data_IF_102511148331
#
_entry.id   IF_102511148331
#
_cell.length_a   1.000
_cell.length_b   1.000
_cell.length_c   1.000
_cell.angle_alpha   90.00
_cell.angle_beta   90.00
_cell.angle_gamma   90.00
#
_symmetry.space_group_name_H-M   'P 1'
#
loop_
_entity.id
_entity.type
_entity.pdbx_description
1 polymer ?
#
# COMPACT_ATOMS: atom_id res chain seq x y z
N UNK A 1 36.35 26.59 7.72
CA UNK A 1 36.56 25.43 7.38
C UNK A 1 37.92 24.99 8.15
N UNK A 2 38.08 24.15 9.61
CA UNK A 2 39.26 23.69 9.80
C UNK A 2 40.01 22.58 9.22
N UNK A 3 40.34 22.72 8.75
CA UNK A 3 42.16 21.79 7.76
C UNK A 3 42.29 21.04 8.99
N UNK A 4 42.40 19.27 9.16
CA UNK A 4 42.25 18.49 10.13
C UNK A 4 43.64 18.09 9.75
N UNK A 5 44.57 17.91 10.28
CA UNK A 5 46.38 17.70 9.73
C UNK A 5 46.49 16.15 10.08
N UNK A 6 45.72 15.42 10.68
CA UNK A 6 46.12 13.88 10.99
C UNK A 6 45.07 13.02 10.53
N UNK A 7 45.72 12.26 9.00
CA UNK A 7 45.43 11.38 8.72
C UNK A 7 44.06 10.54 8.85
N UNK A 8 43.37 11.69 8.32
CA UNK A 8 41.46 11.52 8.59
C UNK A 8 41.26 11.62 7.53
N UNK A 9 40.27 10.69 6.57
CA UNK A 9 39.58 11.36 5.19
C UNK A 9 38.92 12.27 5.99
N UNK A 10 38.54 12.95 4.89
CA UNK A 10 37.71 14.34 5.21
C UNK A 10 36.06 13.55 4.23
N UNK A 11 35.17 13.06 4.99
CA UNK A 11 34.05 12.25 4.22
C UNK A 11 32.66 13.66 3.93
N UNK A 12 33.42 14.58 3.81
CA UNK A 12 32.27 15.96 3.27
C UNK A 12 31.88 15.77 1.56
N UNK A 13 33.02 15.47 1.00
CA UNK A 13 32.39 15.41 -0.62
C UNK A 13 32.38 13.69 -0.80
N UNK A 14 31.37 13.08 -1.76
CA UNK A 14 30.90 11.68 -2.05
C UNK A 14 31.23 11.90 -3.69
N UNK A 15 31.39 12.89 -4.55
CA UNK A 15 31.77 12.83 -5.60
C UNK A 15 33.39 11.87 -6.19
N UNK A 16 33.01 11.39 -7.56
CA UNK A 16 34.62 10.31 -7.89
C UNK A 16 35.66 10.94 -7.59
N UNK A 17 35.88 11.94 -8.17
CA UNK A 17 36.91 12.46 -8.14
C UNK A 17 37.60 13.07 -6.93
N UNK A 18 37.16 13.98 -5.83
CA UNK A 18 36.96 14.20 -4.61
C UNK A 18 37.25 12.83 -3.25
N UNK A 19 36.88 11.61 -3.96
CA UNK A 19 37.30 10.51 -3.11
C UNK A 19 38.49 10.01 -3.50
N UNK A 20 38.66 10.49 -5.01
CA UNK A 20 39.96 9.81 -5.25
C UNK A 20 40.92 10.36 -4.72
N UNK A 21 41.04 12.06 -4.74
CA UNK A 21 42.22 12.99 -4.08
C UNK A 21 41.86 12.97 -2.67
N UNK A 22 40.94 11.95 -1.92
CA UNK A 22 41.20 11.80 -0.20
C UNK A 22 41.98 10.59 -0.64
N UNK A 23 41.77 9.61 -0.93
CA UNK A 23 42.71 8.23 -1.11
C UNK A 23 43.89 8.14 -1.22
N UNK A 24 44.11 9.78 -2.19
CA UNK A 24 45.60 9.90 -2.80
C UNK A 24 46.29 10.82 -1.37
N UNK A 25 45.46 11.58 -0.95
CA UNK A 25 45.78 12.27 0.29
C UNK A 25 46.18 11.54 1.96
N UNK A 26 45.24 10.38 1.67
CA UNK A 26 45.62 9.82 2.77
C UNK A 26 46.70 8.59 2.88
N UNK A 27 46.91 7.79 1.58
CA UNK A 27 47.89 7.08 1.20
C UNK A 27 49.37 7.73 1.36
N UNK A 28 49.12 8.91 0.65
CA UNK A 28 50.92 10.07 0.97
C UNK A 28 51.00 9.75 2.13
N UNK A 29 50.30 10.24 2.76
CA UNK A 29 50.88 10.57 4.79
C UNK A 29 51.25 9.09 5.18
N UNK A 30 51.38 7.98 4.38
CA UNK A 30 51.27 6.89 5.15
C UNK A 30 52.90 6.30 5.25
N UNK A 31 53.74 5.82 6.60
CA UNK A 31 55.17 5.75 5.78
C UNK A 31 55.68 4.31 5.21
N UNK A 32 54.65 3.63 4.72
CA UNK A 32 55.10 2.42 3.93
C UNK A 32 54.90 2.93 2.59
N UNK A 33 54.05 4.05 2.15
CA UNK A 33 53.83 4.07 0.74
C UNK A 33 54.73 5.72 -0.12
N UNK A 34 55.73 6.17 0.84
CA UNK A 34 56.60 7.19 0.90
C UNK A 34 57.10 7.71 -0.58
N UNK A 35 56.99 6.55 -1.39
CA UNK A 35 58.31 5.97 -2.65
C UNK A 35 57.30 6.07 -3.17
N UNK A 36 55.87 5.73 -3.66
CA UNK A 36 54.91 5.56 -4.67
C UNK A 36 54.29 6.86 -4.88
N UNK A 37 54.23 6.73 -6.55
CA UNK A 37 53.46 7.67 -6.93
C UNK A 37 52.33 7.11 -7.64
N UNK A 38 51.73 8.10 -7.32
CA UNK A 38 49.73 7.61 -7.02
C UNK A 38 49.47 8.16 -8.23
N UNK A 39 50.31 8.63 -8.86
CA UNK A 39 49.76 9.07 -10.89
C UNK A 39 50.24 8.23 -11.22
N UNK A 40 50.91 7.23 -11.21
CA UNK A 40 51.69 6.26 -11.60
C UNK A 40 50.16 5.07 -12.23
N UNK A 41 50.60 4.81 -13.48
CA UNK A 41 49.12 4.11 -14.66
C UNK A 41 48.81 3.03 -13.55
N UNK A 42 49.85 1.87 -13.27
CA UNK A 42 48.90 1.02 -12.51
C UNK A 42 48.63 1.40 -11.12
N UNK A 43 49.08 2.40 -10.33
CA UNK A 43 48.41 2.64 -9.27
C UNK A 43 46.85 3.57 -9.44
N UNK A 44 46.81 4.88 -10.33
CA UNK A 44 45.89 5.52 -10.49
C UNK A 44 44.77 4.50 -10.91
N UNK A 45 45.01 3.55 -11.77
CA UNK A 45 43.83 2.56 -12.37
C UNK A 45 43.25 1.62 -11.02
N UNK A 46 44.34 1.49 -9.74
CA UNK A 46 43.86 0.76 -8.91
C UNK A 46 42.85 1.78 -8.05
N UNK A 47 43.28 2.93 -7.70
CA UNK A 47 42.54 3.82 -7.02
C UNK A 47 41.48 4.60 -7.91
N UNK A 48 41.37 4.39 -9.19
CA UNK A 48 39.95 4.81 -9.99
C UNK A 48 38.77 3.28 -9.52
N UNK A 49 39.64 2.42 -9.78
CA UNK A 49 38.58 0.98 -8.85
C UNK A 49 38.09 1.29 -7.77
N UNK A 50 38.80 1.20 -6.65
CA UNK A 50 38.52 1.62 -5.11
C UNK A 50 37.71 3.05 -4.90
N UNK A 51 38.07 4.09 -5.62
CA UNK A 51 37.06 5.34 -5.54
C UNK A 51 35.73 5.34 -6.37
N UNK A 52 35.69 4.29 -7.61
CA UNK A 52 34.24 3.83 -7.94
C UNK A 52 33.30 2.73 -7.09
N UNK A 53 34.36 2.01 -6.61
CA UNK A 53 33.35 1.22 -5.37
C UNK A 53 33.06 1.54 -4.21
N UNK A 54 34.19 2.66 -3.91
CA UNK A 54 33.43 3.30 -2.70
C UNK A 54 32.03 4.33 -3.04
N UNK A 55 32.35 5.48 -4.24
CA UNK A 55 31.20 6.55 -5.12
C UNK A 55 30.02 5.32 -4.71
N UNK A 56 29.96 4.04 -5.50
CA UNK A 56 28.77 3.25 -5.36
C UNK A 56 28.45 2.83 -4.43
N UNK A 57 29.39 2.61 -3.20
CA UNK A 57 28.85 1.87 -1.88
C UNK A 57 28.23 3.33 -1.22
N UNK A 58 28.88 4.56 -1.31
CA UNK A 58 28.16 6.06 -0.80
C UNK A 58 26.74 6.13 -1.48
N UNK A 59 26.93 6.07 -2.53
CA UNK A 59 25.58 6.32 -3.11
C UNK A 59 24.31 5.19 -2.55
N UNK A 60 24.64 3.86 -2.15
CA UNK A 60 23.71 2.91 -1.89
C UNK A 60 23.23 3.61 -0.47
N UNK A 61 24.32 3.86 0.54
CA UNK A 61 24.00 3.96 2.09
C UNK A 61 23.12 5.21 1.51
N UNK A 62 24.02 6.34 1.11
CA UNK A 62 22.53 7.81 1.48
C UNK A 62 21.42 7.39 0.54
N UNK A 63 21.10 6.67 -0.19
CA UNK A 63 19.71 6.41 -0.48
C UNK A 63 19.39 5.31 0.30
N UNK A 64 19.58 4.51 1.19
CA UNK A 64 19.29 3.76 1.99
C UNK A 64 19.24 4.69 3.90
N UNK A 65 19.71 5.42 3.94
CA UNK A 65 19.76 6.62 4.88
C UNK A 65 18.83 7.71 4.51
N UNK A 66 18.20 8.08 3.74
CA UNK A 66 17.02 8.70 2.65
C UNK A 66 15.58 7.68 3.59
N UNK A 67 15.57 6.93 2.42
CA UNK A 67 14.53 5.59 3.13
C UNK A 67 14.25 5.18 4.57
N UNK A 68 15.11 5.41 5.45
CA UNK A 68 15.01 4.96 7.19
C UNK A 68 14.71 5.73 7.88
N UNK A 69 14.06 7.07 7.34
CA UNK A 69 13.35 7.94 7.78
C UNK A 69 11.81 8.65 7.20
N UNK A 70 10.68 8.29 7.33
CA UNK A 70 9.60 8.48 6.95
C UNK A 70 9.44 10.32 6.29
N UNK A 71 10.40 11.34 7.16
CA UNK A 71 10.78 12.56 6.43
C UNK A 71 11.58 12.78 5.42
N UNK A 72 12.47 11.76 5.25
CA UNK A 72 13.56 12.12 4.02
C UNK A 72 13.44 10.50 2.91
N UNK A 73 12.09 9.74 3.66
CA UNK A 73 11.96 8.93 2.72
C UNK A 73 11.28 9.48 1.36
N UNK A 74 11.88 8.59 0.38
CA UNK A 74 11.60 9.14 -1.20
C UNK A 74 10.64 8.04 -1.93
N UNK A 75 11.08 6.90 -1.61
CA UNK A 75 10.16 5.84 -1.66
C UNK A 75 8.77 5.87 -1.35
N UNK A 76 7.46 5.99 -1.84
CA UNK A 76 5.85 5.90 -0.97
C UNK A 76 5.51 4.63 -0.47
N UNK A 77 6.57 3.87 -0.87
CA UNK A 77 6.39 2.10 0.14
C UNK A 77 6.97 2.40 1.21
N UNK A 78 8.25 2.93 1.31
CA UNK A 78 8.81 3.29 3.03
C UNK A 78 8.34 4.24 3.61
N UNK A 79 7.58 5.49 3.58
CA UNK A 79 6.76 6.23 3.90
C UNK A 79 5.39 5.65 4.62
N UNK A 80 4.70 4.96 3.69
CA UNK A 80 3.52 3.74 4.35
C UNK A 80 4.35 2.89 4.93
N UNK A 81 5.31 2.29 5.23
CA UNK A 81 5.89 1.05 5.96
C UNK A 81 6.39 2.29 7.50
N UNK A 82 6.75 3.05 7.41
CA UNK A 82 7.09 3.74 8.49
C UNK A 82 5.59 4.54 9.48
N UNK A 83 5.05 4.82 8.65
CA UNK A 83 3.11 5.18 8.79
C UNK A 83 2.73 4.17 9.58
N UNK A 84 2.62 2.89 8.54
CA UNK A 84 2.15 1.72 9.39
C UNK A 84 2.70 1.40 10.99
N UNK A 85 4.42 1.36 11.51
CA UNK A 85 5.09 1.79 12.77
C UNK A 85 4.06 2.88 13.53
N UNK A 86 3.46 3.86 13.18
CA UNK A 86 2.89 4.85 14.37
C UNK A 86 1.54 4.90 14.31
N UNK A 87 0.66 3.38 13.57
CA UNK A 87 -0.60 3.00 13.39
C UNK A 87 -1.25 4.25 12.35
N UNK A 88 -0.76 5.13 12.00
CA UNK A 88 -1.52 5.01 10.40
C UNK A 88 -1.37 4.94 8.93
N UNK A 89 -2.53 4.56 8.64
CA UNK A 89 -2.92 4.34 7.56
C UNK A 89 -3.17 5.37 6.38
N UNK A 90 -2.21 5.38 5.24
CA UNK A 90 -3.22 6.22 4.41
C UNK A 90 -4.17 5.99 3.40
N UNK A 91 -5.00 7.02 3.18
CA UNK A 91 -6.26 7.02 2.37
C UNK A 91 -5.48 6.30 0.91
N UNK A 92 -7.01 5.30 0.83
CA UNK A 92 -6.65 4.53 -0.61
C UNK A 92 -7.38 5.34 -1.80
N UNK A 93 -7.44 5.06 -2.86
CA UNK A 93 -8.33 5.45 -3.99
C UNK A 93 -9.57 5.51 -3.50
N UNK A 94 -10.71 6.75 -3.87
CA UNK A 94 -12.33 6.45 -3.49
C UNK A 94 -13.06 6.84 -4.78
N UNK A 95 -14.02 5.19 -4.39
CA UNK A 95 -14.94 5.38 -5.47
C UNK A 95 -16.03 6.30 -5.28
N UNK A 96 -16.63 7.19 -6.32
CA UNK A 96 -17.57 8.46 -6.62
C UNK A 96 -18.58 7.58 -5.78
N UNK A 97 -19.56 8.25 -5.73
CA UNK A 97 -20.74 7.99 -4.83
C UNK A 97 -22.06 8.89 -5.32
N UNK A 98 -23.15 7.95 -5.89
CA UNK A 98 -24.37 8.44 -5.93
C UNK A 98 -25.62 8.11 -4.91
N UNK A 99 -26.73 8.95 -4.56
CA UNK A 99 -27.45 8.37 -3.72
C UNK A 99 -28.69 8.40 -4.80
N UNK A 100 -29.19 6.79 -4.86
CA UNK A 100 -30.67 7.46 -5.74
C UNK A 100 -32.16 7.09 -5.82
N UNK A 101 -32.91 7.32 -5.76
CA UNK A 101 -34.26 6.68 -5.49
C UNK A 101 -34.71 5.78 -6.73
N UNK A 102 -35.08 4.54 -6.76
CA UNK A 102 -35.51 3.55 -7.96
C UNK A 102 -36.48 3.18 -7.42
N UNK A 103 -37.63 3.56 -8.34
CA UNK A 103 -38.89 2.81 -8.62
C UNK A 103 -39.11 1.89 -9.76
N UNK A 104 -39.72 0.55 -9.18
CA UNK A 104 -40.26 -0.75 -9.93
C UNK A 104 -41.24 -0.93 -10.01
N UNK A 105 -41.53 -0.63 -11.40
CA UNK A 105 -43.32 -0.80 -11.45
C UNK A 105 -43.92 -2.17 -12.55
N UNK A 106 -44.88 -2.66 -12.48
CA UNK A 106 -45.65 -4.17 -13.34
C UNK A 106 -44.77 -4.88 -12.27
N UNK A 107 -44.94 -5.15 -11.28
CA UNK A 107 -44.54 -6.64 -10.71
C UNK A 107 -46.26 -7.05 -10.19
N UNK A 108 -45.99 -8.45 -10.32
CA UNK A 108 -47.17 -9.09 -9.78
C UNK A 108 -47.63 -8.48 -8.54
N UNK A 109 -48.69 -8.28 -8.37
CA UNK A 109 -49.36 -8.03 -7.02
C UNK A 109 -49.21 -9.89 -6.02
N UNK A 110 -49.02 -10.32 -6.53
CA UNK A 110 -48.25 -11.95 -5.61
C UNK A 110 -47.35 -11.49 -5.00
N UNK A 111 -46.46 -10.88 -5.51
CA UNK A 111 -45.08 -10.66 -5.01
C UNK A 111 -44.98 -9.60 -4.22
N UNK A 112 -44.70 -9.81 -3.03
CA UNK A 112 -45.00 -8.59 -1.38
C UNK A 112 -43.29 -8.47 -1.63
N UNK A 113 -42.48 -9.02 -1.85
CA UNK A 113 -41.14 -8.60 -1.67
C UNK A 113 -40.13 -8.31 -3.11
N UNK A 114 -39.63 -7.43 -2.89
CA UNK A 114 -38.65 -7.52 -4.40
C UNK A 114 -36.93 -6.71 -3.78
N UNK A 115 -35.85 -8.00 -3.86
CA UNK A 115 -34.48 -8.01 -3.33
C UNK A 115 -33.75 -6.99 -4.54
N UNK A 116 -32.83 -6.21 -4.67
CA UNK A 116 -32.18 -5.93 -5.20
C UNK A 116 -30.96 -6.40 -4.87
N UNK A 117 -30.43 -7.39 -5.59
CA UNK A 117 -28.66 -8.03 -4.97
C UNK A 117 -28.07 -7.32 -5.12
N UNK A 118 -27.19 -7.24 -4.20
CA UNK A 118 -25.67 -6.35 -4.27
C UNK A 118 -24.83 -6.70 -5.78
N UNK A 119 -24.16 -5.98 -6.28
CA UNK A 119 -23.19 -5.57 -7.35
C UNK A 119 -24.48 -5.02 -8.59
N UNK A 120 -25.79 -4.89 -8.55
CA UNK A 120 -26.68 -4.36 -9.54
C UNK A 120 -26.22 -3.88 -9.87
N UNK A 121 -25.38 -3.94 -11.44
CA UNK A 121 -25.01 -2.11 -12.39
C UNK A 121 -26.07 -1.02 -12.30
N UNK A 122 -25.68 -0.46 -12.05
CA UNK A 122 -25.93 0.87 -12.85
C UNK A 122 -24.54 1.76 -13.92
N UNK A 123 -25.66 2.54 -14.67
CA UNK A 123 -24.44 3.08 -16.04
C UNK A 123 -24.56 4.39 -16.22
N UNK A 124 -23.84 5.15 -15.80
CA UNK A 124 -24.35 7.04 -15.85
C UNK A 124 -23.24 7.14 -17.18
N UNK A 125 -23.39 8.36 -17.94
CA UNK A 125 -22.85 8.61 -19.18
C UNK A 125 -22.28 10.10 -18.62
N UNK A 126 -21.07 10.86 -19.10
CA UNK A 126 -20.58 12.13 -18.83
C UNK A 126 -19.76 12.34 -19.97
N UNK A 127 -20.45 13.34 -21.03
CA UNK A 127 -19.73 13.62 -22.31
C UNK A 127 -19.54 12.74 -22.66
N UNK A 128 -20.11 11.73 -23.44
CA UNK A 128 -20.08 10.01 -23.95
C UNK A 128 -18.54 9.27 -23.36
N UNK A 129 -18.57 9.83 -22.74
CA UNK A 129 -17.61 8.38 -21.35
C UNK A 129 -19.06 8.26 -20.67
N UNK A 130 -18.82 6.50 -20.58
CA UNK A 130 -19.58 5.63 -19.69
C UNK A 130 -18.91 5.06 -18.71
N UNK A 131 -19.76 5.47 -17.25
CA UNK A 131 -19.25 4.74 -15.96
C UNK A 131 -20.01 3.99 -15.50
N UNK A 132 -19.82 2.87 -14.85
CA UNK A 132 -20.21 1.92 -14.01
C UNK A 132 -20.16 2.09 -12.86
N UNK A 133 -21.74 2.06 -12.14
CA UNK A 133 -22.06 2.06 -10.84
C UNK A 133 -22.25 0.96 -10.36
N UNK A 134 -22.76 0.17 -8.78
CA UNK A 134 -22.59 -1.24 -7.97
C UNK A 134 -22.94 -0.88 -7.05
N UNK A 135 -24.40 -1.54 -6.45
CA UNK A 135 -24.46 -1.61 -5.39
C UNK A 135 -23.84 -2.29 -4.35
N UNK A 136 -23.42 -2.36 -2.93
CA UNK A 136 -22.40 -2.62 -1.82
C UNK A 136 -22.72 -3.87 -1.70
N UNK A 137 -24.49 -3.62 -0.95
CA UNK A 137 -25.24 -4.74 -0.35
C UNK A 137 -26.34 -4.73 -1.19
N UNK A 138 -27.22 -5.93 0.05
CA UNK A 138 -28.48 -6.13 -1.08
C UNK A 138 -29.67 -5.16 -0.35
N UNK A 139 -30.66 -4.53 -1.33
CA UNK A 139 -31.55 -3.77 -0.64
C UNK A 139 -33.05 -4.36 -0.98
N UNK A 140 -34.40 -4.83 0.22
CA UNK A 140 -35.09 -4.79 0.04
C UNK A 140 -36.77 -3.96 0.20
N UNK A 141 -37.39 -3.86 -0.78
CA UNK A 141 -38.21 -3.47 -0.96
C UNK A 141 -39.76 -4.07 -0.23
N UNK A 142 -40.51 -3.78 -0.03
CA UNK A 142 -42.16 -4.44 0.23
C UNK A 142 -43.30 -3.59 -0.17
N UNK A 143 -43.97 -3.91 -1.46
CA UNK A 143 -44.95 -3.29 -1.69
C UNK A 143 -46.53 -3.95 -2.01
N UNK A 144 -47.48 -3.30 -1.81
CA UNK A 144 -48.85 -4.11 -1.77
C UNK A 144 -49.18 -3.77 -3.62
N UNK A 145 -48.63 -3.28 -3.52
CA UNK A 145 -49.95 -2.52 -5.45
C UNK A 145 -49.01 -3.34 -6.59
N UNK A 146 -47.72 -3.23 -6.40
CA UNK A 146 -46.56 -3.84 -7.76
C UNK A 146 -45.64 -2.79 -7.73
N UNK A 147 -45.69 -1.58 -7.22
CA UNK A 147 -44.92 -0.67 -7.24
C UNK A 147 -43.60 -1.06 -5.77
N UNK A 148 -42.47 -1.02 -6.02
CA UNK A 148 -41.22 -0.85 -5.37
C UNK A 148 -40.54 0.26 -5.45
N UNK A 149 -40.76 0.73 -4.29
CA UNK A 149 -39.46 1.59 -4.34
C UNK A 149 -38.13 1.51 -3.34
N UNK A 150 -37.12 1.56 -3.83
CA UNK A 150 -36.09 1.25 -3.41
C UNK A 150 -35.72 3.36 -3.05
N UNK A 151 -35.54 3.72 -1.53
CA UNK A 151 -35.11 4.91 -1.63
C UNK A 151 -33.56 4.84 -0.92
N UNK A 152 -33.08 5.97 -0.99
CA UNK A 152 -31.82 6.61 -0.75
C UNK A 152 -30.60 5.86 -0.80
N UNK A 153 -30.38 5.21 -1.97
CA UNK A 153 -29.90 3.66 -2.50
C UNK A 153 -28.41 4.63 -2.90
N UNK A 154 -27.13 4.01 -1.84
CA UNK A 154 -26.14 4.62 -2.40
C UNK A 154 -25.26 3.38 -3.14
N UNK A 155 -24.94 3.87 -4.57
CA UNK A 155 -24.60 3.49 -5.25
C UNK A 155 -22.48 4.20 -5.48
N UNK A 156 -21.87 3.20 -6.17
CA UNK A 156 -20.56 3.77 -5.78
C UNK A 156 -19.65 3.13 -7.39
N UNK A 157 -19.03 3.95 -7.96
CA UNK A 157 -18.43 3.97 -9.34
C UNK A 157 -16.79 2.45 -8.95
N UNK A 158 -17.15 1.83 -9.95
CA UNK A 158 -16.22 0.66 -10.08
C UNK A 158 -16.89 -0.90 -10.64
N UNK A 159 -16.50 -1.87 -10.08
CA UNK A 159 -16.74 -3.35 -10.16
C UNK A 159 -16.53 -3.97 -8.27
N UNK A 160 -17.68 -4.71 -8.44
CA UNK A 160 -17.80 -5.45 -7.02
C UNK A 160 -17.34 -6.67 -7.32
N UNK A 161 -15.86 -7.20 -6.10
CA UNK A 161 -15.11 -8.00 -7.12
C UNK A 161 -14.94 -8.76 -5.64
N UNK A 162 -15.01 -10.44 -5.76
CA UNK A 162 -15.08 -11.19 -4.44
C UNK A 162 -13.68 -12.10 -4.36
N UNK A 163 -13.11 -12.22 -3.50
CA UNK A 163 -11.53 -12.42 -3.44
C UNK A 163 -11.97 -14.04 -2.17
N UNK A 164 -11.77 -15.10 -2.47
CA UNK A 164 -12.24 -16.09 -1.38
C UNK A 164 -10.28 -16.50 -0.80
N UNK A 165 -10.29 -16.65 0.35
CA UNK A 165 -9.34 -17.49 1.05
C UNK A 165 -9.56 -18.73 1.97
N UNK A 166 -8.77 -19.36 2.08
CA UNK A 166 -8.82 -21.03 2.86
C UNK A 166 -7.56 -20.63 4.26
N UNK A 167 -8.46 -20.34 4.96
CA UNK A 167 -7.49 -20.31 6.38
C UNK A 167 -6.57 -21.81 6.20
N UNK A 168 -5.23 -21.38 6.46
CA UNK A 168 -4.43 -22.49 7.11
C UNK A 168 -3.55 -22.43 8.06
N UNK A 169 -3.66 -22.83 9.36
CA UNK A 169 -3.47 -22.81 10.81
C UNK A 169 -1.87 -23.31 10.66
N UNK A 170 -1.87 -24.30 9.88
CA UNK A 170 -0.13 -24.93 9.61
C UNK A 170 0.59 -23.80 9.29
N UNK A 171 0.34 -23.08 8.12
CA UNK A 171 1.13 -21.58 7.79
C UNK A 171 1.19 -20.60 8.41
N UNK A 172 1.92 -20.16 9.13
CA UNK A 172 2.19 -18.64 9.83
C UNK A 172 2.29 -17.74 9.13
N UNK A 173 2.85 -18.02 7.84
CA UNK A 173 3.33 -17.25 7.23
C UNK A 173 1.96 -16.68 5.73
N UNK A 174 0.64 -17.08 6.00
CA UNK A 174 -0.14 -16.89 5.20
C UNK A 174 -0.65 -15.24 5.20
N UNK A 175 -1.04 -14.86 4.01
CA UNK A 175 -1.22 -13.65 4.27
C UNK A 175 -2.21 -13.60 2.81
N UNK A 176 -3.18 -12.86 3.42
CA UNK A 176 -4.34 -12.39 2.75
C UNK A 176 -5.17 -10.70 1.91
N UNK A 177 -4.16 -11.12 0.89
CA UNK A 177 -3.80 -9.62 0.40
C UNK A 177 -4.98 -9.54 -0.64
N UNK A 178 -5.48 -8.39 -1.08
CA UNK A 178 -6.19 -7.94 -1.49
C UNK A 178 -5.33 -7.76 -3.27
N UNK A 179 -5.60 -8.34 -4.58
CA UNK A 179 -4.58 -8.06 -5.67
C UNK A 179 -4.70 -7.22 -6.25
N UNK A 180 -5.84 -6.10 -5.87
CA UNK A 180 -6.10 -4.71 -6.73
C UNK A 180 -5.58 -3.83 -5.77
N UNK A 181 -4.53 -2.71 -6.44
CA UNK A 181 -4.41 -1.80 -5.42
C UNK A 181 -5.39 -0.19 -5.99
N UNK A 182 -6.44 -0.55 -6.55
CA UNK A 182 -7.15 0.27 -6.86
C UNK A 182 -8.35 -0.17 -5.92
N UNK A 183 -8.45 -0.37 -5.11
CA UNK A 183 -9.49 -0.86 -3.75
C UNK A 183 -9.88 0.36 -2.89
N UNK A 184 -11.15 0.44 -2.87
CA UNK A 184 -11.35 1.62 -1.87
C UNK A 184 -11.61 0.77 -0.21
N UNK A 185 -10.77 1.23 0.49
CA UNK A 185 -10.85 0.71 1.81
C UNK A 185 -12.27 1.00 2.64
N UNK A 186 -13.08 1.69 2.09
CA UNK A 186 -14.29 1.91 2.93
C UNK A 186 -15.55 1.52 2.61
N UNK A 187 -15.36 0.74 1.16
CA UNK A 187 -16.10 -0.12 0.64
C UNK A 187 -15.83 -1.92 0.97
N UNK A 188 -14.66 -2.41 1.56
CA UNK A 188 -14.50 -3.43 1.75
C UNK A 188 -14.92 -4.16 3.30
N UNK A 189 -15.55 -5.03 2.19
CA UNK A 189 -16.58 -6.05 3.10
C UNK A 189 -15.95 -7.60 3.66
N UNK A 190 -15.47 -7.93 4.75
CA UNK A 190 -14.75 -9.23 5.17
C UNK A 190 -15.86 -9.95 6.01
N UNK A 191 -15.95 -11.15 5.33
CA UNK A 191 -16.93 -12.64 5.55
C UNK A 191 -16.16 -13.50 5.64
N UNK A 192 -16.14 -13.93 7.15
CA UNK A 192 -15.49 -15.50 7.74
C UNK A 192 -16.20 -16.58 7.42
N UNK A 193 -16.10 -17.37 6.71
CA UNK A 193 -17.42 -19.05 6.96
C UNK A 193 -16.82 -19.89 7.69
N UNK A 194 -17.46 -20.55 8.71
CA UNK A 194 -16.67 -21.58 9.44
C UNK A 194 -16.19 -22.94 8.98
N UNK A 195 -16.52 -23.42 7.44
CA UNK A 195 -16.11 -24.43 7.27
C UNK A 195 -16.46 -24.61 5.66
N UNK A 196 -16.41 -24.99 4.52
CA UNK A 196 -16.54 -25.26 3.24
C UNK A 196 -17.92 -25.81 3.06
N UNK A 197 -18.66 -26.36 4.06
CA UNK A 197 -20.03 -27.02 4.39
C UNK A 197 -20.82 -26.16 4.78
N UNK A 198 -20.83 -25.07 5.71
CA UNK A 198 -20.99 -24.56 6.41
C UNK A 198 -21.78 -23.19 6.00
N UNK A 199 -23.52 -22.69 5.38
CA UNK A 199 -23.22 -21.82 4.61
C UNK A 199 -23.68 -20.40 5.33
N UNK A 200 -23.36 -20.65 6.84
CA UNK A 200 -23.42 -19.20 7.82
C UNK A 200 -21.94 -18.48 7.94
N UNK A 201 -22.23 -17.23 7.72
CA UNK A 201 -21.47 -16.34 6.94
C UNK A 201 -21.06 -15.21 8.36
N UNK A 202 -20.01 -15.23 9.45
CA UNK A 202 -19.69 -13.48 10.18
C UNK A 202 -19.00 -12.87 9.34
N UNK A 203 -19.66 -11.40 9.27
CA UNK A 203 -18.82 -10.38 8.50
C UNK A 203 -18.74 -9.33 9.87
N UNK A 204 -17.12 -9.28 9.66
CA UNK A 204 -16.21 -8.40 10.25
C UNK A 204 -16.24 -7.13 9.67
N UNK A 205 -15.63 -6.37 11.07
CA UNK A 205 -15.52 -5.19 10.70
C UNK A 205 -14.27 -4.39 11.34
N UNK A 206 -13.98 -3.17 10.37
CA UNK A 206 -12.65 -2.40 10.60
C UNK A 206 -12.61 -1.91 12.11
N UNK A 207 -11.42 -3.00 12.55
CA UNK A 207 -11.15 -2.01 13.68
C UNK A 207 -10.21 -1.05 14.07
N UNK A 208 -10.97 -0.10 14.56
CA UNK A 208 -10.28 1.57 14.78
C UNK A 208 -9.48 1.67 16.62
N UNK A 209 -10.32 1.18 17.07
CA UNK A 209 -9.50 1.55 18.40
C UNK A 209 -9.35 0.01 18.94
N UNK A 210 -8.39 -0.11 19.57
CA UNK A 210 -7.68 -1.15 20.48
C UNK A 210 -7.96 -1.24 21.31
N UNK A 211 -8.82 -0.07 22.42
CA UNK A 211 -9.30 -0.64 23.90
C UNK A 211 -10.29 -1.02 24.10
N UNK A 212 -11.00 -1.39 23.31
CA UNK A 212 -12.58 -1.98 22.58
C UNK A 212 -12.46 -3.24 22.43
N UNK A 213 -11.42 -4.05 22.47
CA UNK A 213 -11.57 -5.27 21.59
C UNK A 213 -11.67 -5.85 22.74
N UNK A 214 -12.63 -7.30 22.65
CA UNK A 214 -13.28 -8.08 23.71
C UNK A 214 -13.00 -9.51 22.79
N UNK A 215 -13.07 -10.65 24.27
CA UNK A 215 -12.53 -12.09 22.77
C UNK A 215 -13.72 -12.66 22.06
N UNK A 216 -15.14 -11.77 21.80
CA UNK A 216 -16.09 -11.98 20.95
C UNK A 216 -16.11 -11.04 20.07
N UNK A 217 -15.39 -10.08 19.73
CA UNK A 217 -14.93 -9.31 18.55
C UNK A 217 -15.14 -9.52 17.68
N UNK A 218 -16.03 -9.46 16.36
CA UNK A 218 -15.59 -9.88 14.69
C UNK A 218 -14.92 -8.34 14.51
N UNK A 219 -13.50 -8.49 14.55
CA UNK A 219 -13.03 -7.34 14.14
C UNK A 219 -11.84 -7.68 13.45
N UNK A 220 -11.80 -7.18 11.84
CA UNK A 220 -9.95 -7.16 11.23
C UNK A 220 -9.71 -5.70 11.19
N UNK A 221 -8.09 -5.96 10.80
CA UNK A 221 -7.38 -5.02 10.50
C UNK A 221 -6.58 -5.01 9.11
N UNK A 222 -6.14 -3.92 8.53
CA UNK A 222 -6.22 -3.62 7.15
C UNK A 222 -4.50 -2.88 7.22
N UNK A 223 -3.73 -3.26 6.69
CA UNK A 223 -2.47 -2.36 6.33
C UNK A 223 -1.90 -2.33 4.80
N UNK A 224 -1.61 -1.32 4.58
CA UNK A 224 -1.10 -1.00 3.07
C UNK A 224 0.48 -1.87 2.82
N UNK A 225 0.48 -2.76 1.63
CA UNK A 225 1.73 -3.32 1.54
C UNK A 225 2.27 -2.48 0.50
N UNK A 226 3.16 -3.56 -0.63
CA UNK A 226 3.58 -2.44 -1.80
C UNK A 226 2.86 -2.37 -2.82
N UNK A 227 2.75 -1.35 -3.67
CA UNK A 227 2.01 -1.26 -5.01
C UNK A 227 0.64 -0.55 -4.38
N UNK A 228 0.44 -0.07 -3.59
CA UNK A 228 -0.63 0.16 -3.13
C UNK A 228 -1.98 -0.77 -3.29
N UNK A 229 -1.43 -1.68 -2.89
CA UNK A 229 -2.36 -3.25 -2.54
C UNK A 229 -2.36 -3.10 -1.02
N UNK A 230 -3.58 -3.88 -0.45
CA UNK A 230 -3.58 -4.29 0.95
C UNK A 230 -3.54 -5.56 1.57
N UNK A 231 -3.89 -5.73 2.89
CA UNK A 231 -4.02 -6.80 3.70
C UNK A 231 -4.32 -7.07 4.56
N UNK A 232 -5.73 -7.69 4.74
CA UNK A 232 -6.30 -7.74 5.95
C UNK A 232 -6.05 -9.29 7.11
N UNK A 233 -5.97 -8.57 8.20
CA UNK A 233 -5.07 -9.99 9.35
C UNK A 233 -6.16 -9.49 10.54
#
# INVERSE_FOLDING_TARGET
MATNSKGRIEITDLDFDSVKNNFKTFLSQQTQFTDYNFEGSGMSVLMDLLAYNTHYLAFHANMLANEMFIDTALTRASAVSHAKSLGYMPSSSKASTAIVDITVTGVPTSQKTLVMAAGTIFTASVNDTSYQFVTIGDHTASSSDGTFVFSDISIYEGTRVRYTYTVNSSDLEQKFVIPSGAVDTSTIIVSVQASSSDITTEVYTLNTDYSTLDSSSLKYFLQEIEDGRYEVY
#
